data_IF_831464150356
#
_entry.id   IF_831464150356
#
_cell.length_a   1.000
_cell.length_b   1.000
_cell.length_c   1.000
_cell.angle_alpha   90.00
_cell.angle_beta   90.00
_cell.angle_gamma   90.00
#
_symmetry.space_group_name_H-M   'P 1'
#
loop_
_entity.id
_entity.type
_entity.pdbx_description
1 polymer ?
#
# COMPACT_ATOMS: atom_id res chain seq x y z
N UNK A 1 -8.74 -4.19 -8.94
CA UNK A 1 -8.35 -5.81 -9.00
C UNK A 1 -8.05 -5.67 -7.54
N UNK A 2 -8.52 -7.14 -6.92
CA UNK A 2 -7.86 -7.03 -5.60
C UNK A 2 -6.62 -7.67 -5.43
N UNK A 3 -5.51 -6.79 -4.70
CA UNK A 3 -4.65 -7.26 -4.32
C UNK A 3 -3.82 -8.05 -3.42
N UNK A 4 -3.43 -9.15 -3.74
CA UNK A 4 -2.77 -10.20 -2.80
C UNK A 4 -1.80 -9.97 -1.29
N UNK A 5 -2.39 -10.09 -0.43
CA UNK A 5 -1.52 -10.07 0.83
C UNK A 5 -0.37 -11.15 0.60
N UNK A 6 1.08 -10.80 0.89
CA UNK A 6 2.29 -11.73 0.86
C UNK A 6 2.58 -12.51 2.30
N UNK A 7 3.24 -13.20 2.28
CA UNK A 7 4.16 -14.03 3.42
C UNK A 7 5.03 -13.00 3.57
N UNK A 8 5.56 -12.76 2.73
CA UNK A 8 6.79 -11.93 2.95
C UNK A 8 7.02 -10.33 2.77
N UNK A 9 8.12 -9.48 2.72
CA UNK A 9 7.81 -7.86 2.23
C UNK A 9 8.01 -8.14 1.12
N UNK A 10 7.09 -7.31 -0.22
CA UNK A 10 7.65 -6.73 -1.27
C UNK A 10 8.86 -5.73 -1.32
N UNK A 11 9.73 -6.08 -1.34
CA UNK A 11 11.46 -5.61 -1.32
C UNK A 11 11.43 -4.29 -2.05
N UNK A 12 11.82 -3.00 -1.39
CA UNK A 12 11.40 -1.57 -2.04
C UNK A 12 10.54 -0.94 -1.62
N UNK A 13 8.85 -1.37 -0.68
CA UNK A 13 8.02 -0.98 -0.72
C UNK A 13 8.19 -0.28 0.73
N UNK A 14 8.48 0.56 1.17
CA UNK A 14 8.08 1.10 2.67
C UNK A 14 6.55 1.32 2.60
N UNK A 15 5.80 1.03 3.72
CA UNK A 15 4.37 1.23 4.26
C UNK A 15 4.78 1.79 5.99
N UNK A 16 4.21 3.08 6.04
CA UNK A 16 4.20 3.16 7.47
C UNK A 16 2.71 3.39 7.93
N UNK A 17 1.88 2.95 7.17
CA UNK A 17 0.75 3.32 7.80
C UNK A 17 -0.03 2.15 8.26
N UNK A 18 0.70 2.03 9.54
CA UNK A 18 0.19 0.83 10.55
C UNK A 18 -1.11 0.19 10.05
N UNK A 19 -2.57 1.07 10.06
CA UNK A 19 -3.79 0.62 9.84
C UNK A 19 -3.89 -0.18 8.25
N UNK A 20 -2.69 -0.16 7.57
CA UNK A 20 -2.85 -0.51 6.44
C UNK A 20 -3.06 -2.39 6.29
N UNK A 21 -3.83 -3.00 6.18
CA UNK A 21 -4.27 -4.44 5.27
C UNK A 21 -2.67 -4.96 5.41
N UNK A 22 -1.79 -4.05 4.45
CA UNK A 22 -0.52 -5.23 4.01
C UNK A 22 0.52 -4.30 4.14
N UNK A 23 0.26 -3.78 6.12
CA UNK A 23 1.35 -3.54 6.65
C UNK A 23 2.49 -4.30 7.55
N UNK A 24 3.75 -4.80 7.55
CA UNK A 24 3.84 -5.68 8.19
C UNK A 24 5.29 -4.77 9.21
N UNK A 25 5.51 -5.61 10.20
CA UNK A 25 6.34 -4.59 11.28
C UNK A 25 7.88 -4.82 10.21
N UNK A 26 8.38 -3.46 10.37
CA UNK A 26 9.53 -2.72 10.11
C UNK A 26 9.54 -1.93 9.24
N UNK A 27 8.28 -1.01 9.22
CA UNK A 27 7.70 -0.16 7.76
C UNK A 27 8.01 -0.77 6.28
N UNK A 28 7.47 -2.13 6.66
CA UNK A 28 7.05 -3.17 5.01
C UNK A 28 5.87 -2.96 4.89
N UNK A 29 5.50 -3.20 3.20
CA UNK A 29 4.44 -3.48 2.68
C UNK A 29 4.49 -5.08 2.30
N UNK A 30 3.59 -5.79 2.41
CA UNK A 30 3.03 -7.14 1.81
C UNK A 30 2.05 -7.23 0.60
N UNK A 31 1.84 -5.78 0.33
CA UNK A 31 0.82 -5.81 -1.08
C UNK A 31 2.07 -6.50 -2.05
N UNK A 32 1.51 -7.89 -2.94
CA UNK A 32 2.14 -8.11 -3.93
C UNK A 32 2.61 -6.91 -5.07
N UNK A 33 1.68 -6.30 -5.51
CA UNK A 33 2.02 -4.77 -6.03
C UNK A 33 1.05 -3.47 -5.42
N UNK A 34 1.72 -2.49 -5.59
CA UNK A 34 0.93 -0.90 -5.21
C UNK A 34 0.35 -0.43 -6.75
N UNK A 35 -0.79 0.53 -6.20
CA UNK A 35 -1.71 0.62 -7.59
C UNK A 35 -1.59 2.61 -6.86
N UNK A 36 -1.05 3.41 -7.54
CA UNK A 36 -1.15 4.18 -6.63
C UNK A 36 -1.82 5.47 -7.99
N UNK A 37 -3.01 6.10 -7.66
CA UNK A 37 -3.92 6.88 -7.75
C UNK A 37 -3.84 8.47 -7.84
N UNK A 38 -4.28 9.51 -9.15
CA UNK A 38 -5.10 8.51 -10.35
C UNK A 38 -3.85 9.29 -11.20
N UNK A 39 -4.09 8.70 -12.48
CA UNK A 39 -2.99 8.49 -13.57
C UNK A 39 -3.00 10.56 -14.10
N UNK A 40 -3.53 11.33 -13.39
CA UNK A 40 -3.39 12.22 -13.88
C UNK A 40 -2.84 13.46 -12.73
N UNK A 41 -2.35 12.77 -12.07
CA UNK A 41 -2.42 13.49 -10.35
C UNK A 41 -1.19 14.77 -10.37
N UNK A 42 -1.88 16.08 -10.20
CA UNK A 42 -0.69 17.10 -10.28
C UNK A 42 0.76 17.32 -9.07
N UNK A 43 -0.05 17.27 -8.13
CA UNK A 43 0.80 17.26 -6.87
C UNK A 43 0.38 16.04 -5.92
N UNK A 44 1.02 16.12 -4.74
CA UNK A 44 1.20 14.76 -3.40
C UNK A 44 -0.10 15.27 -3.05
N UNK A 45 -0.76 16.05 -3.31
CA UNK A 45 -2.50 15.84 -2.53
C UNK A 45 -3.41 15.28 -3.05
N UNK A 46 -2.99 15.12 -4.31
CA UNK A 46 -4.28 14.30 -5.26
C UNK A 46 -3.33 12.63 -5.68
N UNK A 47 -2.42 12.41 -4.88
CA UNK A 47 -1.44 11.00 -5.01
C UNK A 47 -2.05 10.74 -3.82
N UNK A 48 -2.78 9.18 -3.90
CA UNK A 48 -2.94 8.11 -3.19
C UNK A 48 -2.93 6.67 -3.06
N UNK A 49 -2.21 5.88 -2.25
CA UNK A 49 -2.26 4.31 -2.30
C UNK A 49 -3.74 4.42 -2.75
N UNK A 50 -4.13 3.49 -3.67
CA UNK A 50 -4.91 2.96 -3.96
C UNK A 50 -5.25 1.78 -3.34
N UNK A 51 -4.23 0.55 -3.55
CA UNK A 51 -3.80 -0.04 -2.61
C UNK A 51 -4.22 -0.12 -0.96
N UNK A 52 -4.39 0.97 -0.21
CA UNK A 52 -4.56 1.17 0.71
C UNK A 52 -6.33 0.29 0.98
N UNK A 53 -6.25 -0.66 2.12
CA UNK A 53 -6.79 -1.14 2.72
C UNK A 53 -6.91 -1.34 4.78
N UNK A 54 -7.90 -1.08 4.95
CA UNK A 54 -8.07 -1.07 6.63
C UNK A 54 -8.16 -2.45 7.07
N UNK A 55 -7.16 -2.89 8.10
CA UNK A 55 -6.72 -3.81 8.77
C UNK A 55 -8.24 -4.65 9.81
N UNK A 56 -9.12 -3.63 9.72
CA UNK A 56 -10.07 -3.47 10.41
C UNK A 56 -11.84 -3.82 9.87
N UNK A 57 -11.90 -3.37 8.90
CA UNK A 57 -13.08 -3.46 8.12
C UNK A 57 -13.73 -4.52 7.79
#
# INVERSE_FOLDING_TARGET
MSVKKMSQPNTGIKCIVNTCHYYMNGDHCTAEQIEVQPRNARDTQETDCATFLPENQ
#
